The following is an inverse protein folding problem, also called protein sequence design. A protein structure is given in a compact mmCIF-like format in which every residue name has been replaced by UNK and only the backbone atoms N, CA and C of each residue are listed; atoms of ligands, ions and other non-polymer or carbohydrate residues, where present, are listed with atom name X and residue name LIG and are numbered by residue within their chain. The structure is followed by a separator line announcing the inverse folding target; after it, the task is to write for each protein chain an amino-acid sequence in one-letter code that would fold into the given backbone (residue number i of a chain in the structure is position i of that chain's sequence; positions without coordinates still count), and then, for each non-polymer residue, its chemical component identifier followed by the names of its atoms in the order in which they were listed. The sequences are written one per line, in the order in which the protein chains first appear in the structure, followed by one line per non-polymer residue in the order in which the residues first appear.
data_IF_857135903283
#
_entry.id   IF_857135903283
#
_cell.length_a   1.000
_cell.length_b   1.000
_cell.length_c   1.000
_cell.angle_alpha   90.00
_cell.angle_beta   90.00
_cell.angle_gamma   90.00
#
_symmetry.space_group_name_H-M   'P 1'
#
loop_
_entity.id
_entity.type
_entity.pdbx_description
1 polymer ?
#
# COMPACT_ATOMS: atom_id res chain seq x y z
N UNK A 1 1.13 10.44 -14.14
CA UNK A 1 0.38 10.04 -13.12
C UNK A 1 -0.14 10.74 -12.11
N UNK A 2 -1.18 10.44 -11.30
CA UNK A 2 -1.88 11.12 -10.38
C UNK A 2 -2.38 10.33 -9.07
N UNK A 3 -1.93 10.94 -7.82
CA UNK A 3 -2.58 10.56 -6.71
C UNK A 3 -3.59 10.87 -5.97
N UNK A 4 -4.05 9.95 -5.42
CA UNK A 4 -5.20 10.79 -4.82
C UNK A 4 -5.26 9.83 -3.45
N UNK A 5 -6.27 10.59 -2.58
CA UNK A 5 -6.73 9.81 -1.56
C UNK A 5 -7.91 8.76 -1.90
N UNK A 6 -8.17 7.78 -0.50
CA UNK A 6 -8.95 6.50 -1.31
C UNK A 6 -10.20 6.94 -0.91
N UNK A 7 -11.56 6.55 -1.25
CA UNK A 7 -12.94 7.26 -1.14
C UNK A 7 -13.62 6.10 -0.50
N UNK A 8 -15.01 5.85 -0.15
CA UNK A 8 -15.68 4.67 -0.03
C UNK A 8 -15.45 3.62 -1.05
N UNK A 9 -16.14 4.55 -1.90
CA UNK A 9 -16.14 3.38 -3.40
C UNK A 9 -15.37 2.50 -4.27
N UNK A 10 -13.89 3.18 -3.37
CA UNK A 10 -13.15 2.33 -3.91
C UNK A 10 -12.59 0.94 -3.55
N UNK A 11 -13.47 0.94 -2.09
CA UNK A 11 -12.88 -0.48 -1.26
C UNK A 11 -13.74 -1.56 -2.49
N UNK A 12 -13.92 -1.83 -2.91
CA UNK A 12 -14.70 -2.73 -3.69
C UNK A 12 -14.12 -3.01 -5.46
N UNK A 13 -13.69 -2.34 -6.02
CA UNK A 13 -12.61 -1.61 -6.44
C UNK A 13 -11.34 -3.05 -6.14
N UNK A 14 -10.99 -2.74 -4.77
CA UNK A 14 -10.09 -3.17 -4.35
C UNK A 14 -9.99 -4.54 -3.94
N UNK A 15 -11.03 -5.22 -3.90
CA UNK A 15 -11.90 -6.38 -3.50
C UNK A 15 -11.71 -7.02 -5.07
N UNK A 16 -12.34 -6.56 -6.12
CA UNK A 16 -11.89 -7.16 -7.06
C UNK A 16 -10.43 -7.66 -7.59
N UNK A 17 -9.74 -6.48 -7.09
CA UNK A 17 -8.11 -7.02 -7.17
C UNK A 17 -7.44 -7.92 -6.84
N UNK A 18 -7.88 -7.78 -4.98
CA UNK A 18 -7.77 -8.87 -4.66
C UNK A 18 -7.85 -10.33 -4.78
N UNK A 19 -8.65 -10.20 -5.51
CA UNK A 19 -9.75 -11.67 -6.07
C UNK A 19 -8.87 -12.25 -7.78
N UNK A 20 -8.66 -10.84 -8.24
CA UNK A 20 -7.77 -11.17 -9.40
C UNK A 20 -6.51 -11.52 -9.23
N UNK A 21 -5.67 -11.53 -8.17
CA UNK A 21 -4.67 -11.98 -7.54
C UNK A 21 -4.48 -12.87 -7.15
N UNK A 22 -5.88 -13.44 -6.55
CA UNK A 22 -6.10 -15.20 -5.35
C UNK A 22 -5.41 -14.57 -3.91
N UNK A 23 -5.97 -13.71 -3.62
CA UNK A 23 -5.82 -13.19 -2.47
C UNK A 23 -6.72 -13.20 -1.30
N UNK A 24 -6.29 -13.16 -0.01
CA UNK A 24 -7.85 -12.66 0.62
C UNK A 24 -8.36 -11.35 0.82
N UNK A 25 -9.40 -11.07 0.71
CA UNK A 25 -10.08 -9.86 0.45
C UNK A 25 -10.02 -9.76 2.23
N UNK A 26 -9.43 -8.00 1.99
CA UNK A 26 -9.22 -7.84 3.43
C UNK A 26 -10.43 -6.64 4.02
N UNK A 27 -11.03 -6.67 5.06
CA UNK A 27 -12.28 -6.37 5.59
C UNK A 27 -11.85 -4.95 5.87
N UNK A 28 -12.97 -4.01 5.15
CA UNK A 28 -12.57 -2.91 5.61
C UNK A 28 -12.33 -2.30 7.30
N UNK A 29 -12.67 -3.10 8.93
CA UNK A 29 -12.38 -2.72 10.06
C UNK A 29 -11.34 -3.50 10.36
N UNK A 30 -10.52 -3.76 9.09
CA UNK A 30 -8.98 -4.09 9.33
C UNK A 30 -8.57 -3.09 8.58
N UNK A 31 -8.44 -2.00 7.55
CA UNK A 31 -8.13 -1.37 6.69
C UNK A 31 -7.80 0.57 7.87
N UNK A 32 -7.21 0.91 7.95
CA UNK A 32 -6.85 2.15 8.54
C UNK A 32 -8.36 3.21 7.83
N UNK A 33 -8.81 3.91 8.59
CA UNK A 33 -10.18 4.76 7.75
C UNK A 33 -11.40 3.87 7.39
N UNK A 34 -11.35 2.97 8.08
CA UNK A 34 -12.54 1.90 6.95
C UNK A 34 -12.74 1.37 5.72
N UNK A 35 -10.75 1.73 5.42
CA UNK A 35 -10.55 1.49 3.95
C UNK A 35 -10.54 2.50 3.28
N UNK A 36 -10.22 3.65 3.56
CA UNK A 36 -10.20 4.68 3.00
C UNK A 36 -8.46 5.55 3.89
N UNK A 37 -7.64 4.89 4.38
CA UNK A 37 -6.97 4.96 4.94
C UNK A 37 -5.44 5.00 4.01
N UNK A 38 -5.49 5.44 2.77
CA UNK A 38 -4.78 5.23 1.30
C UNK A 38 -4.60 6.28 0.67
N UNK A 39 -3.61 5.61 -0.25
CA UNK A 39 -3.82 6.46 -1.81
C UNK A 39 -3.99 5.64 -3.11
N UNK A 40 -4.96 6.33 -4.03
CA UNK A 40 -4.72 5.63 -5.07
C UNK A 40 -3.65 6.31 -6.26
N UNK A 41 -3.11 4.85 -6.75
CA UNK A 41 -2.65 5.96 -8.16
C UNK A 41 -3.08 5.73 -9.35
N UNK A 42 -3.56 6.60 -10.28
CA UNK A 42 -3.77 6.17 -11.43
C UNK A 42 -2.26 6.72 -12.47
N UNK A 43 -2.61 6.24 -14.10
CA UNK A 43 -2.15 6.50 -15.16
C UNK A 43 -2.83 6.40 -16.45
N UNK A 44 -2.74 8.00 -17.14
CA UNK A 44 -3.93 7.90 -18.02
C UNK A 44 -4.99 7.89 -17.68
N UNK A 45 -6.07 8.18 -16.24
CA UNK A 45 -7.14 8.18 -16.33
C UNK A 45 -7.64 6.72 -15.98
N UNK A 46 -6.36 5.80 -15.46
CA UNK A 46 -6.65 4.17 -15.65
C UNK A 46 -6.44 4.35 -13.45
N UNK A 47 -6.94 3.35 -13.11
CA UNK A 47 -6.40 3.31 -11.51
C UNK A 47 -5.60 2.26 -11.71
N UNK A 48 -4.21 2.08 -11.30
CA UNK A 48 -2.98 1.38 -11.32
C UNK A 48 -2.86 0.23 -9.92
N UNK A 49 -2.75 1.58 -8.58
CA UNK A 49 -2.14 0.77 -7.85
C UNK A 49 -2.94 1.35 -6.57
N UNK A 50 -3.04 0.74 -5.03
CA UNK A 50 -3.21 1.41 -4.17
C UNK A 50 -2.55 0.20 -2.76
N UNK A 51 -2.46 1.77 -1.54
CA UNK A 51 -1.84 0.74 -0.22
C UNK A 51 -2.55 1.98 0.60
N UNK A 52 -2.33 1.62 1.94
CA UNK A 52 -2.52 1.56 3.06
C UNK A 52 -1.53 2.23 3.95
N UNK A 53 -1.84 3.37 4.76
CA UNK A 53 -0.80 4.03 6.11
C UNK A 53 -1.70 3.69 7.37
N UNK A 54 -1.24 2.64 8.30
CA UNK A 54 -1.36 2.79 9.67
C UNK A 54 -0.89 3.65 10.25
N UNK A 55 -1.54 4.69 10.69
CA UNK A 55 -0.96 5.57 11.89
C UNK A 55 -0.81 5.23 13.47
N UNK A 56 0.68 5.32 14.06
CA UNK A 56 0.26 4.21 14.94
C UNK A 56 0.41 5.86 16.39
N UNK A 57 0.47 5.43 17.44
CA UNK A 57 0.40 6.17 18.65
C UNK A 57 1.95 6.84 18.91
N UNK A 58 2.86 6.34 18.05
CA UNK A 58 4.67 6.85 18.06
C UNK A 58 4.84 7.57 16.99
N UNK A 59 5.76 7.63 16.48
CA UNK A 59 6.64 8.56 15.69
C UNK A 59 6.81 7.10 14.26
N UNK A 60 5.83 6.44 14.61
CA UNK A 60 6.06 5.54 13.50
C UNK A 60 4.86 4.76 12.33
N UNK A 61 4.98 4.61 10.86
CA UNK A 61 3.64 4.52 10.69
C UNK A 61 4.03 3.11 9.75
N UNK A 62 2.76 2.32 9.48
CA UNK A 62 3.07 1.43 8.89
C UNK A 62 1.89 1.32 7.32
N UNK A 63 3.23 1.00 6.68
CA UNK A 63 3.21 1.09 5.19
C UNK A 63 2.42 -0.41 4.97
N UNK A 64 1.21 -0.50 4.49
CA UNK A 64 0.69 -2.07 4.06
C UNK A 64 0.08 -2.46 2.77
N UNK A 65 -0.73 -3.84 2.48
CA UNK A 65 -1.26 -4.15 1.85
C UNK A 65 -1.10 -3.23 0.06
N UNK A 66 -0.38 -2.78 -0.50
CA UNK A 66 -0.08 -2.26 -1.48
C UNK A 66 -0.23 -3.65 -2.60
N UNK A 67 -1.59 -3.07 -3.68
CA UNK A 67 -2.01 -4.29 -4.65
C UNK A 67 -2.30 -3.12 -5.94
N UNK A 68 -2.10 -3.85 -7.21
CA UNK A 68 -2.10 -3.31 -8.48
C UNK A 68 -3.40 -3.76 -8.91
N UNK A 69 -3.63 -3.45 -9.71
CA UNK A 69 -4.49 -3.73 -10.49
C UNK A 69 -4.05 -4.90 -11.59
N UNK A 70 -4.54 -5.97 -11.30
CA UNK A 70 -4.56 -7.69 -12.31
C UNK A 70 -4.38 -7.32 -13.91
N UNK A 71 -4.93 -6.23 -14.28
CA UNK A 71 -5.30 -6.10 -15.60
C UNK A 71 -4.39 -5.27 -16.45
N UNK A 72 -4.23 -4.56 -15.43
CA UNK A 72 -3.05 -3.38 -16.06
C UNK A 72 -1.61 -3.59 -16.12
N UNK A 73 -1.37 -3.75 -17.48
CA UNK A 73 -0.08 -4.36 -18.10
C UNK A 73 1.07 -3.57 -18.67
N UNK A 74 0.81 -2.30 -18.94
CA UNK A 74 1.75 -1.30 -19.33
C UNK A 74 2.70 -0.83 -18.72
N UNK A 75 4.25 -0.81 -19.53
CA UNK A 75 5.16 -0.71 -19.07
C UNK A 75 5.66 0.35 -17.87
N UNK A 76 4.53 1.27 -17.54
CA UNK A 76 4.86 2.25 -16.33
C UNK A 76 4.18 1.58 -15.14
N UNK A 77 3.87 0.43 -14.79
CA UNK A 77 3.44 -0.34 -13.86
C UNK A 77 4.14 -0.35 -12.47
N UNK A 78 5.79 -0.59 -12.62
CA UNK A 78 6.42 -0.37 -11.70
C UNK A 78 6.83 1.00 -11.51
N UNK A 79 6.77 2.06 -12.07
CA UNK A 79 6.96 3.59 -11.93
C UNK A 79 5.43 3.45 -11.09
N UNK A 80 4.71 3.35 -11.41
CA UNK A 80 3.06 3.75 -10.59
C UNK A 80 3.52 3.03 -9.24
N UNK A 81 4.05 1.97 -8.89
CA UNK A 81 3.65 1.58 -7.86
C UNK A 81 5.42 2.00 -6.93
N UNK A 82 6.15 2.30 -7.05
CA UNK A 82 7.11 2.84 -6.55
C UNK A 82 6.79 4.79 -6.48
N UNK A 83 5.51 5.19 -7.54
CA UNK A 83 5.18 6.89 -7.15
C UNK A 83 4.15 6.77 -5.89
N UNK A 84 3.49 5.93 -5.89
CA UNK A 84 2.45 5.17 -4.73
C UNK A 84 3.06 5.68 -3.53
N UNK A 85 4.27 4.40 -3.43
CA UNK A 85 4.92 4.17 -2.23
C UNK A 85 6.02 5.73 -1.45
N UNK A 86 6.51 6.35 -2.61
CA UNK A 86 6.65 7.74 -2.21
C UNK A 86 5.71 8.69 -2.01
N UNK A 87 4.56 8.81 -2.49
CA UNK A 87 3.52 9.90 -1.88
C UNK A 87 2.99 8.59 -0.73
N UNK A 88 3.06 7.53 0.00
CA UNK A 88 2.43 7.25 0.81
C UNK A 88 3.75 7.83 2.01
N UNK A 89 4.85 8.06 1.34
CA UNK A 89 5.89 8.16 2.38
C UNK A 89 5.96 9.80 2.84
N UNK A 90 5.35 10.28 1.74
CA UNK A 90 5.25 11.76 1.68
C UNK A 90 4.22 11.99 2.86
N UNK A 91 2.77 11.30 2.65
CA UNK A 91 1.76 11.70 3.95
C UNK A 91 2.26 11.55 5.19
N UNK A 92 3.29 10.49 5.43
CA UNK A 92 3.66 10.09 6.84
C UNK A 92 4.46 11.46 7.44
N UNK A 93 5.53 11.50 6.37
CA UNK A 93 6.08 13.22 6.44
C UNK A 93 5.57 14.07 7.19
N UNK A 94 4.58 14.65 6.21
CA UNK A 94 3.40 15.57 6.45
C UNK A 94 3.14 15.65 7.68
N UNK A 95 2.75 14.42 8.40
CA UNK A 95 2.06 13.84 9.80
C UNK A 95 3.03 13.97 10.62
N UNK A 96 4.31 14.61 10.79
CA UNK A 96 5.36 14.42 11.47
C UNK A 96 6.10 13.13 11.83
N UNK A 97 5.62 12.62 11.50
CA UNK A 97 6.08 10.95 11.27
C UNK A 97 7.74 10.73 11.21
N UNK A 98 8.71 9.86 11.88
CA UNK A 98 9.46 9.90 11.45
C UNK A 98 10.08 8.38 11.07
N UNK A 99 9.56 7.31 10.85
CA UNK A 99 9.76 6.20 10.47
C UNK A 99 8.75 6.05 10.07
N UNK A 100 8.61 4.83 9.17
CA UNK A 100 7.89 3.91 7.74
C UNK A 100 8.04 2.62 8.18
N UNK A 101 7.47 1.82 8.42
CA UNK A 101 7.55 0.62 8.50
C UNK A 101 6.79 -0.72 7.59
N UNK A 102 7.01 -1.71 6.91
CA UNK A 102 6.55 -1.96 6.36
C UNK A 102 6.72 -4.27 6.48
N UNK A 103 5.81 -4.69 5.96
CA UNK A 103 5.65 -6.50 5.76
C UNK A 103 5.76 -6.77 4.56
N UNK A 104 6.92 -7.71 3.97
CA UNK A 104 6.83 -8.11 2.43
C UNK A 104 7.46 -9.16 2.45
N UNK A 105 6.83 -9.78 1.50
CA UNK A 105 7.16 -11.06 0.84
C UNK A 105 7.53 -11.61 -0.30
N UNK A 106 7.10 -10.16 -1.22
CA UNK A 106 7.49 -10.69 -2.99
C UNK A 106 8.77 -9.74 -3.09
N UNK A 107 9.67 -10.76 -3.39
CA UNK A 107 10.54 -9.88 -4.14
C UNK A 107 10.84 -8.79 -4.86
N UNK A 108 9.81 -8.94 -5.75
CA UNK A 108 9.70 -7.65 -6.86
C UNK A 108 9.55 -6.42 -5.63
N UNK A 109 8.24 -6.57 -4.90
CA UNK A 109 7.95 -5.30 -4.50
C UNK A 109 9.35 -4.94 -2.91
N UNK A 110 9.69 -5.66 -2.45
CA UNK A 110 10.87 -5.36 -1.44
C UNK A 110 11.73 -4.85 -2.46
N UNK A 111 11.95 -4.80 -3.72
CA UNK A 111 13.17 -3.96 -4.39
C UNK A 111 12.47 -2.56 -4.62
N UNK A 112 11.04 -2.76 -4.90
CA UNK A 112 10.67 -1.09 -5.23
C UNK A 112 11.04 -0.82 -4.11
N UNK A 113 10.30 -0.96 -2.62
CA UNK A 113 10.55 -0.23 -1.46
C UNK A 113 12.08 0.04 -1.34
N UNK A 114 13.21 -0.84 -1.76
CA UNK A 114 14.21 -0.69 -1.56
C UNK A 114 14.72 0.72 -2.46
N UNK A 115 14.30 0.70 -3.39
CA UNK A 115 14.10 1.85 -4.88
C UNK A 115 13.32 3.50 -4.59
N UNK A 116 12.50 3.04 -3.10
CA UNK A 116 12.05 4.70 -2.06
C UNK A 116 12.66 4.57 -1.00
N UNK A 117 13.59 4.56 -0.93
CA UNK A 117 14.78 4.48 0.22
C UNK A 117 14.57 3.37 1.77
N UNK A 118 13.86 2.58 1.67
CA UNK A 118 13.35 1.39 2.88
C UNK A 118 14.54 0.27 2.74
N UNK A 119 15.04 0.44 3.96
CA UNK A 119 16.42 -0.62 3.88
C UNK A 119 15.50 -1.97 4.75
N UNK A 120 16.58 -3.07 4.40
CA UNK A 120 15.72 -4.66 4.96
C UNK A 120 16.12 -4.04 6.31
N UNK A 121 14.98 -4.29 7.45
CA UNK A 121 15.43 -4.72 8.82
C UNK A 121 16.01 -6.65 9.18
N UNK A 122 14.76 -7.04 10.14
CA UNK A 122 14.91 -8.13 10.73
C UNK A 122 14.04 -8.85 9.53
N UNK A 123 15.09 -10.38 9.09
CA UNK A 123 14.09 -11.24 8.59
C UNK A 123 13.99 -12.81 9.11
N UNK A 124 13.20 -13.26 8.71
CA UNK A 124 12.61 -14.37 8.99
C UNK A 124 11.75 -14.47 10.14
N UNK A 125 10.96 -13.39 10.12
CA UNK A 125 9.99 -13.23 10.67
C UNK A 125 8.66 -13.77 10.76
N UNK A 126 7.80 -14.20 11.48
CA UNK A 126 6.39 -15.08 11.13
C UNK A 126 5.53 -13.56 11.76
N UNK A 127 4.26 -13.64 10.66
CA UNK A 127 2.99 -12.62 11.01
C UNK A 127 2.08 -13.46 12.13
N UNK A 128 1.43 -12.76 12.90
CA UNK A 128 0.89 -13.72 13.79
C UNK A 128 -0.63 -12.16 14.13
N UNK A 129 -1.66 -13.38 14.02
CA UNK A 129 -2.99 -12.33 14.04
C UNK A 129 -3.94 -13.20 15.06
N UNK A 130 -4.40 -12.63 15.55
CA UNK A 130 -5.45 -12.82 16.94
C UNK A 130 -6.79 -11.45 16.27
N UNK A 131 -8.14 -12.65 16.42
CA UNK A 131 -9.02 -11.97 16.38
C UNK A 131 -9.52 -11.95 17.80
N UNK A 132 -9.96 -11.00 18.22
CA UNK A 132 -10.16 -10.43 20.03
C UNK A 132 -11.68 -10.44 19.69
#
# INVERSE_FOLDING_TARGET
MEVRYLVEDDYHKLCDWWKDWRWPVISKDFLPENGTGGLMVSSNGVDVCAGFVYMTNSKVAWIEFIVSNFHYREKDRKEAIEFLINSLLEVCKQKGLLYAFSTLKSPSLIGMYENCGFQKGSTNTTEMINIL
#
